data_IF_963708383599
#
_entry.id   IF_963708383599
#
_cell.length_a   1.000
_cell.length_b   1.000
_cell.length_c   1.000
_cell.angle_alpha   90.00
_cell.angle_beta   90.00
_cell.angle_gamma   90.00
#
_symmetry.space_group_name_H-M   'P 1'
#
loop_
_entity.id
_entity.type
_entity.pdbx_description
1 polymer ?
#
# COMPACT_ATOMS: atom_id res chain seq x y z
N UNK A 1 -15.24 -28.08 6.99
CA UNK A 1 -16.88 -28.01 6.27
C UNK A 1 -17.66 -27.30 7.31
N UNK A 2 -18.50 -25.92 8.24
CA UNK A 2 -19.58 -25.41 8.44
C UNK A 2 -19.88 -23.20 8.08
N UNK A 3 -18.63 -23.61 7.17
CA UNK A 3 -18.94 -21.66 7.10
C UNK A 3 -19.62 -21.60 5.69
N UNK A 4 -20.25 -23.08 4.73
CA UNK A 4 -21.25 -23.26 3.94
C UNK A 4 -22.47 -23.16 4.30
N UNK A 5 -22.95 -23.32 5.49
CA UNK A 5 -24.23 -23.26 5.85
C UNK A 5 -25.04 -21.77 6.61
N UNK A 6 -23.49 -21.09 7.04
CA UNK A 6 -24.16 -19.60 7.62
C UNK A 6 -24.49 -18.72 6.49
N UNK A 7 -25.69 -18.05 6.79
CA UNK A 7 -26.14 -16.45 6.45
C UNK A 7 -24.70 -15.87 5.77
N UNK A 8 -24.43 -15.46 4.60
CA UNK A 8 -23.79 -14.59 3.76
C UNK A 8 -23.62 -13.11 4.85
N UNK A 9 -24.15 -12.38 5.48
CA UNK A 9 -24.00 -11.71 6.68
C UNK A 9 -22.84 -11.65 7.55
N UNK A 10 -22.94 -13.65 8.02
CA UNK A 10 -22.07 -14.06 8.91
C UNK A 10 -20.45 -13.90 8.60
N UNK A 11 -20.83 -14.73 7.14
CA UNK A 11 -19.62 -14.93 6.27
C UNK A 11 -18.78 -13.93 6.44
N UNK A 12 -19.87 -12.63 5.89
CA UNK A 12 -19.20 -11.34 5.36
C UNK A 12 -18.46 -10.93 7.14
N UNK A 13 -19.20 -11.07 7.78
CA UNK A 13 -18.24 -10.37 9.63
C UNK A 13 -17.20 -11.00 9.36
N UNK A 14 -17.29 -12.32 9.79
CA UNK A 14 -15.77 -13.25 9.49
C UNK A 14 -14.74 -12.60 8.74
N UNK A 15 -14.97 -12.74 7.35
CA UNK A 15 -13.93 -11.74 6.42
C UNK A 15 -13.46 -10.71 6.85
N UNK A 16 -14.43 -9.79 7.37
CA UNK A 16 -13.96 -8.40 7.66
C UNK A 16 -12.91 -8.21 9.14
N UNK A 17 -12.70 -9.20 9.64
CA UNK A 17 -11.56 -9.67 10.77
C UNK A 17 -10.62 -10.78 10.24
N UNK A 18 -10.28 -10.98 9.38
CA UNK A 18 -9.35 -11.70 8.18
C UNK A 18 -8.60 -11.09 7.07
N UNK A 19 -7.36 -11.15 7.85
CA UNK A 19 -6.40 -10.78 6.84
C UNK A 19 -6.87 -11.20 5.33
N UNK A 20 -6.35 -9.76 4.70
CA UNK A 20 -6.70 -10.11 3.12
C UNK A 20 -6.29 -11.89 1.90
N UNK A 21 -4.90 -12.01 2.73
CA UNK A 21 -4.44 -13.17 1.92
C UNK A 21 -5.74 -14.60 2.47
N UNK A 22 -6.13 -14.32 3.61
CA UNK A 22 -6.94 -15.44 4.51
C UNK A 22 -8.42 -15.30 3.83
N UNK A 23 -8.16 -14.25 3.54
CA UNK A 23 -10.18 -14.02 2.87
C UNK A 23 -10.03 -14.17 1.53
N UNK A 24 -8.37 -14.77 0.41
CA UNK A 24 -8.27 -15.30 -0.63
C UNK A 24 -8.50 -16.55 -0.81
N UNK A 25 -8.21 -16.61 0.44
CA UNK A 25 -7.86 -18.12 0.77
C UNK A 25 -9.48 -19.12 0.88
N UNK A 26 -10.14 -17.93 1.28
CA UNK A 26 -10.75 -18.48 2.01
C UNK A 26 -12.03 -18.71 0.84
N UNK A 27 -11.96 -17.60 0.10
CA UNK A 27 -13.22 -17.61 -1.33
C UNK A 27 -13.16 -18.49 -1.89
N UNK A 28 -11.58 -19.33 -2.38
CA UNK A 28 -11.43 -20.41 -3.01
C UNK A 28 -12.39 -22.10 -2.54
N UNK A 29 -12.18 -21.77 -1.50
CA UNK A 29 -12.95 -23.17 -0.70
C UNK A 29 -14.12 -23.65 -1.22
N UNK A 30 -15.27 -22.83 -1.82
CA UNK A 30 -16.06 -23.17 -2.48
C UNK A 30 -16.88 -21.88 -3.03
N UNK A 31 -17.75 -22.49 -3.80
CA UNK A 31 -18.26 -21.22 -4.93
C UNK A 31 -19.00 -20.20 -4.53
N UNK A 32 -20.02 -20.81 -3.43
CA UNK A 32 -20.85 -19.63 -3.03
C UNK A 32 -20.10 -18.43 -1.52
N UNK A 33 -19.20 -19.24 -0.90
CA UNK A 33 -17.89 -17.98 -0.30
C UNK A 33 -17.27 -17.39 -1.25
N UNK A 34 -17.07 -18.00 -2.57
CA UNK A 34 -16.30 -17.10 -3.75
C UNK A 34 -17.31 -16.03 -4.53
N UNK A 35 -18.33 -16.45 -4.68
CA UNK A 35 -19.56 -15.44 -4.99
C UNK A 35 -19.78 -14.10 -3.60
N UNK A 36 -19.79 -14.54 -2.83
CA UNK A 36 -20.15 -13.61 -1.39
C UNK A 36 -18.77 -12.75 -1.54
N UNK A 37 -17.64 -13.64 -1.53
CA UNK A 37 -16.49 -12.48 -1.37
C UNK A 37 -16.52 -11.42 -2.41
N UNK A 38 -16.55 -12.08 -4.04
CA UNK A 38 -16.65 -11.21 -5.20
C UNK A 38 -17.40 -9.69 -5.28
N UNK A 39 -18.74 -10.35 -4.50
CA UNK A 39 -19.72 -9.09 -4.40
C UNK A 39 -19.26 -8.17 -3.54
N UNK A 40 -18.68 -8.21 -2.32
CA UNK A 40 -18.33 -7.73 -1.32
C UNK A 40 -17.44 -7.27 -0.51
N UNK A 41 -16.33 -8.01 -0.91
CA UNK A 41 -14.66 -7.60 -0.97
C UNK A 41 -13.78 -7.99 -2.25
N UNK A 42 -14.46 -7.29 -3.16
CA UNK A 42 -13.36 -7.72 -5.13
C UNK A 42 -12.11 -7.26 -4.43
N UNK A 43 -11.87 -6.41 -3.66
CA UNK A 43 -10.00 -6.16 -3.46
C UNK A 43 -9.30 -7.42 -2.73
N UNK A 44 -9.89 -8.55 -2.21
CA UNK A 44 -9.35 -9.16 -1.47
C UNK A 44 -8.39 -11.13 -2.81
N UNK A 45 -9.41 -10.41 -3.83
CA UNK A 45 -9.14 -11.39 -5.11
C UNK A 45 -8.10 -10.80 -6.19
N UNK A 46 -7.84 -9.57 -5.18
CA UNK A 46 -6.66 -9.18 -6.56
C UNK A 46 -5.18 -10.30 -6.12
N UNK A 47 -3.96 -10.75 -6.73
CA UNK A 47 -3.24 -10.90 -6.65
C UNK A 47 -2.50 -10.51 -5.54
N UNK A 48 -1.29 -10.72 -5.10
CA UNK A 48 -0.46 -10.38 -3.86
C UNK A 48 0.61 -10.08 -4.87
N UNK A 49 0.91 -9.30 -4.94
CA UNK A 49 2.37 -8.31 -5.38
C UNK A 49 3.48 -8.17 -4.28
N UNK A 50 4.72 -8.80 -4.85
CA UNK A 50 6.19 -9.00 -4.19
C UNK A 50 6.91 -7.81 -4.99
N UNK A 51 7.23 -7.14 -3.70
CA UNK A 51 8.08 -5.94 -3.81
C UNK A 51 9.12 -5.90 -2.90
N UNK A 52 10.08 -5.83 -3.87
CA UNK A 52 11.83 -5.42 -3.15
C UNK A 52 12.25 -4.12 -2.82
N UNK A 53 11.79 -2.81 -2.72
CA UNK A 53 11.40 -1.86 -2.37
C UNK A 53 9.94 -1.15 -2.52
N UNK A 54 9.65 -0.59 -1.36
CA UNK A 54 9.01 0.66 -2.33
C UNK A 54 9.41 1.86 -1.31
N UNK A 55 9.52 3.13 -2.18
CA UNK A 55 9.99 4.45 -1.89
C UNK A 55 9.40 5.32 -1.88
N UNK A 56 8.17 6.07 -0.68
CA UNK A 56 7.14 7.11 -0.30
C UNK A 56 7.85 8.56 -0.28
N UNK A 57 6.85 9.18 -0.83
CA UNK A 57 7.89 10.84 -1.14
C UNK A 57 6.51 11.93 -1.26
N UNK A 58 6.66 12.96 -0.47
CA UNK A 58 5.81 13.63 -0.32
C UNK A 58 5.58 14.73 -1.42
N UNK A 59 4.46 15.20 -1.71
CA UNK A 59 4.49 16.47 -2.75
C UNK A 59 3.87 17.71 -2.45
N UNK A 60 4.83 18.49 -2.44
CA UNK A 60 4.60 19.47 -1.57
C UNK A 60 3.57 20.82 -2.25
N UNK A 61 2.89 20.70 -2.94
CA UNK A 61 1.55 21.14 -2.99
C UNK A 61 0.43 20.37 -3.32
N UNK A 62 0.33 18.47 -2.73
CA UNK A 62 -1.04 18.09 -2.63
C UNK A 62 -0.76 17.52 -1.17
N UNK A 63 -2.23 17.40 -0.97
CA UNK A 63 -2.04 16.84 0.58
C UNK A 63 -2.59 15.43 0.18
N UNK A 64 -2.11 14.71 1.07
CA UNK A 64 -2.32 13.36 1.07
C UNK A 64 -1.95 12.49 0.06
N UNK A 65 -0.81 12.94 -1.41
CA UNK A 65 -1.04 12.69 -2.57
C UNK A 65 0.54 12.39 -2.33
N UNK A 66 1.30 11.48 -2.75
CA UNK A 66 2.38 10.95 -2.58
C UNK A 66 2.94 10.51 -3.82
N UNK A 67 4.42 10.57 -4.70
CA UNK A 67 5.24 10.11 -5.52
C UNK A 67 5.78 8.58 -4.95
N UNK A 68 5.24 7.53 -5.17
CA UNK A 68 5.85 6.07 -5.01
C UNK A 68 6.60 5.76 -5.74
N UNK A 69 7.92 5.33 -5.57
CA UNK A 69 8.73 4.79 -6.43
C UNK A 69 8.89 3.17 -5.81
N UNK A 70 8.57 2.38 -6.81
CA UNK A 70 8.42 0.95 -6.65
C UNK A 70 9.17 0.11 -7.42
N UNK A 71 10.43 -0.72 -6.61
CA UNK A 71 10.99 -1.60 -7.13
C UNK A 71 10.39 -3.03 -6.73
N UNK A 72 10.84 -4.02 -8.30
CA UNK A 72 10.19 -5.42 -8.28
C UNK A 72 12.10 -6.11 -8.55
N UNK A 73 11.83 -7.24 -7.76
CA UNK A 73 13.17 -8.01 -8.40
C UNK A 73 12.60 -9.32 -8.73
N UNK A 74 13.13 -9.19 -10.23
CA UNK A 74 12.49 -10.57 -10.49
C UNK A 74 13.85 -11.18 -10.83
N UNK A 75 13.97 -12.65 -11.46
CA UNK A 75 14.87 -13.50 -11.56
C UNK A 75 16.53 -12.80 -12.07
N UNK A 76 16.00 -12.25 -13.49
CA UNK A 76 17.16 -12.39 -13.95
C UNK A 76 16.91 -10.37 -13.88
N UNK A 77 16.32 -9.49 -13.64
CA UNK A 77 16.75 -8.01 -13.90
C UNK A 77 15.92 -7.38 -12.59
N UNK A 78 16.69 -6.21 -12.30
CA UNK A 78 15.90 -5.09 -11.26
C UNK A 78 14.99 -4.11 -12.55
N UNK A 79 14.21 -4.18 -11.96
CA UNK A 79 13.21 -3.04 -12.40
C UNK A 79 12.14 -1.93 -11.91
N UNK A 80 11.75 -1.06 -12.07
CA UNK A 80 11.35 0.21 -11.16
C UNK A 80 10.27 0.89 -11.91
N UNK A 81 9.56 1.26 -11.16
CA UNK A 81 8.17 2.35 -11.66
C UNK A 81 7.93 3.17 -10.56
N UNK A 82 7.92 4.75 -11.14
CA UNK A 82 7.36 5.69 -10.28
C UNK A 82 5.52 5.69 -10.62
N UNK A 83 4.41 5.65 -9.36
CA UNK A 83 3.62 6.32 -9.08
C UNK A 83 2.97 6.66 -8.13
N UNK A 84 2.08 7.69 -8.57
CA UNK A 84 1.02 8.80 -7.59
C UNK A 84 0.22 7.45 -6.70
N UNK A 85 0.47 7.56 -5.27
CA UNK A 85 -0.46 7.28 -4.43
C UNK A 85 -1.17 8.07 -3.94
N UNK A 86 -2.39 7.89 -3.35
CA UNK A 86 -3.17 8.49 -2.19
C UNK A 86 -3.46 7.75 -0.67
N UNK A 87 -3.31 8.68 0.28
CA UNK A 87 -3.69 8.47 1.35
C UNK A 87 -5.66 8.83 1.46
N UNK A 88 -6.74 8.11 1.71
CA UNK A 88 -7.19 8.26 2.38
C UNK A 88 -7.74 7.76 3.72
N UNK A 89 -8.95 8.42 4.19
CA UNK A 89 -9.36 8.21 5.69
C UNK A 89 -10.51 6.92 5.33
N UNK A 90 -11.24 6.68 6.63
CA UNK A 90 -12.23 5.60 6.35
C UNK A 90 -13.41 6.14 5.85
N UNK A 91 -14.12 7.16 5.43
CA UNK A 91 -15.02 7.75 5.02
C UNK A 91 -14.42 7.98 3.36
N UNK A 92 -13.57 8.40 3.20
CA UNK A 92 -13.39 8.13 1.31
C UNK A 92 -12.85 7.46 0.92
N UNK A 93 -12.54 6.24 2.16
CA UNK A 93 -12.09 4.84 1.08
C UNK A 93 -13.37 4.57 0.72
N UNK A 94 -14.86 4.62 1.47
CA UNK A 94 -16.05 3.90 1.04
C UNK A 94 -16.28 4.49 -0.04
N UNK A 95 -16.36 6.39 -0.08
CA UNK A 95 -16.54 6.85 -1.33
C UNK A 95 -15.54 6.91 -2.49
N UNK A 96 -14.81 6.25 -2.25
CA UNK A 96 -13.55 5.99 -3.61
C UNK A 96 -13.81 4.88 -4.07
N UNK A 97 -14.30 3.94 -3.41
CA UNK A 97 -13.75 2.67 -3.64
C UNK A 97 -14.01 1.82 -5.04
N UNK A 98 -14.98 2.34 -5.69
CA UNK A 98 -15.38 1.78 -6.69
C UNK A 98 -13.97 2.22 -7.74
N UNK A 99 -13.33 3.81 -7.83
CA UNK A 99 -12.68 4.50 -8.84
C UNK A 99 -11.44 3.29 -7.92
N UNK A 100 -10.73 3.46 -6.73
CA UNK A 100 -9.77 2.53 -6.13
C UNK A 100 -9.66 0.99 -6.28
N UNK A 101 -10.74 0.39 -6.79
CA UNK A 101 -10.75 -1.01 -6.99
C UNK A 101 -10.66 -0.96 -8.85
N UNK A 102 -10.79 -0.18 -9.59
CA UNK A 102 -10.25 0.14 -11.05
C UNK A 102 -9.23 0.29 -11.19
N UNK A 103 -8.48 1.28 -10.68
CA UNK A 103 -7.02 1.46 -10.63
C UNK A 103 -6.24 0.38 -9.92
N UNK A 104 -6.67 -0.23 -8.93
CA UNK A 104 -6.01 -1.33 -8.25
C UNK A 104 -5.28 -2.67 -9.43
N UNK A 105 -7.13 -2.90 -9.93
CA UNK A 105 -6.73 -3.41 -11.46
C UNK A 105 -5.84 -3.24 -12.43
N UNK A 106 -6.38 -1.73 -12.52
CA UNK A 106 -5.03 -1.60 -13.54
C UNK A 106 -3.82 -1.55 -13.16
N UNK A 107 -3.46 -1.16 -12.34
CA UNK A 107 -2.23 -1.75 -11.63
C UNK A 107 -2.12 -2.46 -11.91
N UNK A 108 -2.32 -3.90 -11.51
CA UNK A 108 -2.51 -5.16 -11.59
C UNK A 108 -2.21 -5.76 -12.93
N UNK A 109 -2.61 -5.16 -14.15
CA UNK A 109 -2.78 -5.51 -15.05
C UNK A 109 -1.58 -5.19 -15.74
N UNK A 110 -0.99 -3.81 -15.34
CA UNK A 110 0.48 -3.07 -16.08
C UNK A 110 1.43 -4.25 -15.19
N UNK A 111 1.19 -4.02 -13.77
CA UNK A 111 2.65 -5.51 -12.87
C UNK A 111 2.81 -6.89 -14.24
N UNK A 112 1.42 -7.06 -14.29
CA UNK A 112 1.68 -8.44 -15.53
C UNK A 112 2.25 -7.91 -16.56
N UNK A 113 1.70 -6.89 -17.12
CA UNK A 113 2.54 -6.64 -18.20
C UNK A 113 4.11 -6.29 -18.26
N UNK A 114 4.57 -5.72 -17.53
CA UNK A 114 6.37 -5.36 -17.06
C UNK A 114 6.88 -6.76 -17.12
N UNK A 115 6.05 -7.60 -16.17
CA UNK A 115 6.69 -8.93 -16.20
C UNK A 115 6.67 -9.58 -17.04
N UNK A 116 5.84 -9.84 -18.36
CA UNK A 116 6.13 -9.93 -19.19
C UNK A 116 6.95 -9.52 -20.29
N UNK A 117 7.22 -8.39 -20.14
CA UNK A 117 8.39 -7.86 -21.11
C UNK A 117 9.71 -8.10 -20.67
N UNK A 118 9.97 -8.16 -19.20
CA UNK A 118 10.99 -8.59 -18.43
C UNK A 118 11.57 -10.03 -19.36
N UNK A 119 10.77 -11.04 -19.43
CA UNK A 119 10.43 -12.29 -19.84
C UNK A 119 11.00 -12.41 -21.26
N UNK A 120 11.29 -11.23 -22.46
CA UNK A 120 11.55 -10.96 -23.35
C UNK A 120 12.49 -9.80 -23.28
N UNK A 121 13.20 -9.04 -22.08
CA UNK A 121 14.35 -8.21 -22.28
C UNK A 121 13.94 -7.20 -23.21
N UNK A 122 12.24 -6.79 -22.76
CA UNK A 122 11.88 -5.63 -23.65
C UNK A 122 11.90 -4.73 -22.49
N UNK A 123 12.20 -3.24 -22.79
CA UNK A 123 11.61 -2.28 -21.48
C UNK A 123 10.10 -1.64 -21.28
N UNK A 124 10.05 -1.57 -20.03
CA UNK A 124 8.13 -1.14 -20.09
C UNK A 124 8.33 0.12 -19.97
N UNK A 125 7.16 0.68 -20.79
CA UNK A 125 6.76 1.72 -20.89
C UNK A 125 5.96 2.57 -19.54
N UNK A 126 6.05 3.92 -18.99
CA UNK A 126 5.97 4.27 -17.68
C UNK A 126 4.25 3.82 -17.41
N UNK A 127 3.65 4.05 -15.96
CA UNK A 127 2.34 3.49 -15.30
C UNK A 127 1.58 4.31 -16.43
N UNK A 128 1.44 5.99 -16.04
CA UNK A 128 0.98 6.77 -16.79
C UNK A 128 1.03 6.57 -18.21
N UNK A 129 1.83 6.24 -19.09
CA UNK A 129 2.15 6.31 -20.23
C UNK A 129 0.89 4.68 -20.92
N UNK A 130 1.05 3.68 -20.18
CA UNK A 130 0.37 2.70 -19.91
C UNK A 130 -0.79 2.86 -20.01
N UNK A 131 -1.80 3.44 -18.68
CA UNK A 131 -3.15 4.24 -18.69
C UNK A 131 -3.63 4.86 -19.96
N UNK A 132 -3.03 5.37 -20.35
CA UNK A 132 -3.41 6.54 -21.74
C UNK A 132 -3.55 5.69 -22.77
N UNK A 133 -2.75 4.92 -23.33
CA UNK A 133 -1.65 4.56 -24.04
C UNK A 133 -2.68 3.36 -24.69
N UNK A 134 -3.52 2.44 -23.92
CA UNK A 134 -3.86 1.01 -23.93
C UNK A 134 -5.37 1.22 -23.31
N UNK A 135 -5.26 2.00 -22.03
CA UNK A 135 -6.72 1.70 -21.77
C UNK A 135 -7.72 3.13 -21.99
N UNK A 136 -7.92 4.10 -22.89
CA UNK A 136 -8.62 4.64 -23.17
C UNK A 136 -9.47 5.35 -22.18
N UNK A 137 -9.04 6.45 -21.66
CA UNK A 137 -9.55 7.33 -20.78
C UNK A 137 -10.29 8.12 -22.28
N UNK A 138 -11.49 7.82 -22.89
CA UNK A 138 -11.78 8.64 -23.86
C UNK A 138 -13.47 8.99 -22.89
N UNK A 139 -13.38 10.45 -23.71
CA UNK A 139 -14.49 11.00 -22.54
C UNK A 139 -14.52 11.79 -21.43
N UNK A 140 -12.85 12.51 -21.09
CA UNK A 140 -13.03 14.07 -20.59
C UNK A 140 -11.78 14.82 -20.51
N UNK A 141 -11.40 15.99 -21.19
CA UNK A 141 -10.43 16.87 -21.32
C UNK A 141 -9.25 17.38 -20.23
N UNK A 142 -9.41 15.93 -19.25
CA UNK A 142 -7.84 15.97 -18.45
C UNK A 142 -7.51 14.65 -18.41
N UNK A 143 -6.30 14.54 -18.59
CA UNK A 143 -5.41 13.16 -18.50
C UNK A 143 -5.51 12.47 -17.38
N UNK A 144 -6.01 11.94 -16.66
CA UNK A 144 -6.09 11.75 -15.00
C UNK A 144 -5.16 10.89 -15.00
N UNK A 145 -4.33 11.33 -14.25
CA UNK A 145 -3.09 9.91 -13.89
C UNK A 145 -3.98 8.97 -12.65
N UNK A 146 -4.11 8.04 -12.52
CA UNK A 146 -4.60 7.10 -11.27
C UNK A 146 -3.94 7.18 -10.53
N UNK A 147 -4.49 7.22 -9.04
CA UNK A 147 -4.22 7.48 -7.96
C UNK A 147 -4.63 5.67 -7.56
N UNK A 148 -3.03 5.19 -7.07
CA UNK A 148 -3.60 4.05 -5.99
C UNK A 148 -3.62 4.68 -4.46
N UNK A 149 -4.70 4.29 -4.14
CA UNK A 149 -4.89 4.19 -2.62
C UNK A 149 -4.15 3.27 -1.57
N UNK A 150 -3.01 3.83 -1.01
CA UNK A 150 -1.91 3.12 0.00
C UNK A 150 -2.48 2.04 0.65
N UNK A 151 -3.54 2.20 1.31
CA UNK A 151 -4.24 1.49 2.30
C UNK A 151 -4.44 0.06 1.66
N UNK A 152 -5.05 0.19 0.89
CA UNK A 152 -5.22 -1.28 -0.51
C UNK A 152 -4.80 -1.45 -1.25
N UNK A 153 -2.97 -0.88 -1.46
CA UNK A 153 -2.10 -1.09 -2.35
C UNK A 153 -1.26 -1.62 -1.23
N UNK A 154 -1.07 -1.55 0.06
CA UNK A 154 -0.40 -2.11 1.17
C UNK A 154 -1.26 -3.64 2.09
N UNK A 155 -2.06 -3.63 1.44
CA UNK A 155 -3.57 -4.53 1.86
C UNK A 155 -2.93 -6.00 0.61
N UNK A 156 -2.60 -5.58 -0.80
CA UNK A 156 -2.26 -6.63 -1.60
C UNK A 156 -0.45 -6.62 -2.02
N UNK A 157 0.44 -6.18 -1.38
CA UNK A 157 1.63 -6.07 -1.24
C UNK A 157 2.71 -6.79 -0.31
N UNK A 158 3.53 -7.66 -0.40
CA UNK A 158 4.95 -7.61 0.78
C UNK A 158 5.87 -6.66 0.12
N UNK A 159 6.39 -6.21 1.02
CA UNK A 159 7.54 -5.27 1.03
C UNK A 159 8.79 -5.61 1.39
N UNK A 160 9.59 -6.14 1.22
CA UNK A 160 10.57 -6.05 1.53
C UNK A 160 11.53 -4.85 2.67
N UNK A 161 11.71 -3.66 1.50
CA UNK A 161 11.62 -2.92 2.55
C UNK A 161 11.11 -1.21 2.14
N UNK A 162 10.59 -0.98 3.14
CA UNK A 162 9.93 1.07 3.34
C UNK A 162 10.55 1.69 3.25
N UNK A 163 10.67 2.88 2.34
CA UNK A 163 11.69 4.03 2.58
C UNK A 163 10.22 5.05 2.98
N UNK A 164 10.58 5.75 3.74
CA UNK A 164 9.91 7.46 3.95
C UNK A 164 10.62 8.18 3.77
N UNK A 165 10.68 9.24 2.43
CA UNK A 165 11.93 9.99 2.52
C UNK A 165 11.25 11.77 2.15
N UNK A 166 11.99 12.25 2.90
CA UNK A 166 11.82 13.42 3.39
C UNK A 166 10.26 14.32 3.78
N UNK A 167 9.97 13.32 4.21
CA UNK A 167 8.54 13.42 5.14
C UNK A 167 8.68 14.80 6.09
N UNK A 168 7.79 15.90 6.18
CA UNK A 168 7.12 16.63 7.36
C UNK A 168 6.33 15.80 8.31
N UNK A 169 5.94 15.95 9.44
CA UNK A 169 5.36 15.31 10.73
C UNK A 169 4.27 14.94 9.91
N UNK A 170 3.31 15.97 9.35
CA UNK A 170 1.81 15.79 8.94
C UNK A 170 2.35 14.60 7.85
N UNK A 171 2.96 14.64 6.91
CA UNK A 171 2.91 13.53 5.97
C UNK A 171 3.49 12.14 6.89
N UNK A 172 4.22 12.17 7.87
CA UNK A 172 4.75 10.90 8.29
C UNK A 172 3.11 10.28 9.18
N UNK A 173 2.84 10.97 10.14
CA UNK A 173 1.92 10.13 10.62
C UNK A 173 0.40 10.00 9.79
N UNK A 174 0.14 10.84 8.51
CA UNK A 174 -0.69 10.23 8.00
C UNK A 174 -0.51 9.05 7.23
N UNK A 175 1.06 8.53 6.57
CA UNK A 175 1.31 7.23 5.92
C UNK A 175 1.68 6.45 7.31
N UNK A 176 1.77 6.49 8.54
CA UNK A 176 2.13 5.58 9.58
C UNK A 176 0.72 4.73 10.38
N UNK A 177 -0.33 6.51 10.45
CA UNK A 177 -1.52 5.64 10.59
C UNK A 177 -1.96 4.74 9.61
N UNK A 178 -2.21 4.89 8.12
CA UNK A 178 -2.30 4.28 6.77
C UNK A 178 -1.97 3.19 7.00
N UNK A 179 -0.83 2.91 7.34
CA UNK A 179 0.19 1.23 7.32
C UNK A 179 -0.55 0.61 8.67
N UNK A 180 -0.29 1.44 10.17
CA UNK A 180 -1.07 0.89 11.48
C UNK A 180 -2.21 0.14 10.96
N UNK A 181 -3.36 0.81 10.67
CA UNK A 181 -4.49 -0.20 10.01
C UNK A 181 -4.97 -1.06 9.23
N UNK A 182 -3.76 -1.58 8.39
CA UNK A 182 -4.21 -2.51 8.02
C UNK A 182 -3.03 -3.84 8.18
N UNK A 183 -2.06 -3.18 9.01
CA UNK A 183 -1.08 -4.79 9.18
C UNK A 183 -0.12 -5.18 8.17
N UNK A 184 0.22 -4.46 7.13
CA UNK A 184 0.90 -5.16 6.34
C UNK A 184 2.41 -6.14 6.55
N UNK A 185 2.31 -6.88 5.42
CA UNK A 185 3.71 -8.09 5.27
C UNK A 185 5.05 -7.03 4.82
N UNK A 186 5.51 -6.77 5.97
CA UNK A 186 6.85 -5.55 5.61
C UNK A 186 7.47 -6.28 6.57
N UNK A 187 9.21 -6.46 5.87
CA UNK A 187 10.29 -7.15 6.36
C UNK A 187 11.20 -5.87 6.99
N UNK A 188 11.12 -5.17 6.10
CA UNK A 188 12.20 -4.01 6.88
C UNK A 188 11.60 -2.04 6.61
N UNK A 189 11.93 -1.94 7.81
CA UNK A 189 11.26 -0.27 7.63
C UNK A 189 12.64 0.63 7.93
N UNK A 190 12.49 1.79 7.15
CA UNK A 190 13.53 2.30 6.73
C UNK A 190 12.64 3.94 6.92
N UNK A 191 13.25 4.88 7.65
CA UNK A 191 12.42 5.98 7.72
C UNK A 191 13.49 7.47 7.50
N UNK A 192 13.63 7.75 6.75
CA UNK A 192 14.52 9.19 6.17
C UNK A 192 13.63 10.20 6.46
N UNK A 193 14.14 11.15 7.87
CA UNK A 193 13.31 12.23 7.93
C UNK A 193 13.83 13.44 7.46
N UNK A 194 13.04 14.10 6.63
CA UNK A 194 13.62 15.64 6.11
C UNK A 194 14.17 16.35 7.12
N UNK A 195 15.09 17.65 6.67
CA UNK A 195 15.98 18.06 7.65
C UNK A 195 14.93 19.25 8.71
N UNK A 196 14.07 18.94 8.68
CA UNK A 196 13.30 20.07 10.10
C UNK A 196 11.65 19.03 10.17
N UNK A 197 12.10 17.28 10.36
CA UNK A 197 11.61 16.68 11.07
C UNK A 197 11.57 16.84 13.11
N UNK A 198 10.98 17.40 13.51
CA UNK A 198 10.56 17.63 15.26
C UNK A 198 9.53 17.04 15.47
N UNK A 199 9.55 15.99 16.74
CA UNK A 199 8.52 15.39 17.10
C UNK A 199 8.51 16.30 18.07
N UNK A 200 6.88 16.33 18.56
CA UNK A 200 6.60 16.99 19.82
C UNK A 200 6.55 15.75 20.66
N UNK A 201 6.25 15.70 22.00
CA UNK A 201 5.66 15.07 23.26
C UNK A 201 4.57 14.22 22.78
N UNK A 202 3.71 14.48 22.40
CA UNK A 202 2.70 13.84 21.64
C UNK A 202 3.18 12.74 20.96
N UNK A 203 4.31 13.04 19.97
CA UNK A 203 4.47 12.03 19.50
C UNK A 203 4.83 10.60 19.81
N UNK A 204 5.51 10.50 21.30
CA UNK A 204 5.75 9.26 22.14
C UNK A 204 5.34 8.26 22.10
N UNK A 205 4.08 8.70 22.56
CA UNK A 205 2.57 8.50 22.79
C UNK A 205 2.40 7.29 21.41
N UNK A 206 2.53 8.03 20.61
CA UNK A 206 2.02 7.21 19.40
C UNK A 206 2.91 6.16 18.62
N UNK A 207 4.25 6.12 18.72
CA UNK A 207 5.42 5.87 18.13
C UNK A 207 5.65 4.58 19.22
N UNK A 208 5.15 5.07 20.66
CA UNK A 208 4.68 3.37 21.46
C UNK A 208 3.47 2.61 20.89
N UNK A 209 2.66 3.29 20.10
CA UNK A 209 1.23 2.39 20.67
C UNK A 209 1.11 1.68 18.74
N UNK A 210 2.33 2.44 17.91
CA UNK A 210 2.39 2.22 16.40
C UNK A 210 2.98 0.69 15.95
N UNK A 211 2.41 0.13 15.51
CA UNK A 211 2.99 -0.94 14.94
C UNK A 211 4.38 -0.64 13.83
N UNK A 212 4.05 -0.10 13.03
CA UNK A 212 5.05 0.28 12.21
C UNK A 212 6.15 0.74 13.05
N UNK A 213 6.76 1.28 14.39
CA UNK A 213 7.88 1.26 14.69
C UNK A 213 8.17 0.39 15.69
N UNK A 214 7.50 -0.46 15.80
CA UNK A 214 7.59 -2.28 16.67
C UNK A 214 8.84 -2.41 16.47
N UNK A 215 9.83 -2.93 17.33
CA UNK A 215 11.65 -3.16 17.10
C UNK A 215 12.10 -4.53 16.32
N UNK A 216 10.83 -4.81 15.78
CA UNK A 216 11.21 -6.14 15.02
C UNK A 216 11.22 -5.97 13.70
N UNK A 217 10.53 -5.04 13.28
CA UNK A 217 10.71 -3.94 11.38
C UNK A 217 11.07 -3.12 11.18
N UNK A 218 11.40 -1.95 12.20
CA UNK A 218 12.25 -0.59 11.95
C UNK A 218 13.99 -0.86 12.37
N UNK A 219 14.82 -1.18 11.28
CA UNK A 219 16.11 -0.98 11.23
C UNK A 219 17.09 -0.24 11.42
N UNK A 220 16.71 0.89 10.42
CA UNK A 220 17.13 2.11 10.35
C UNK A 220 16.21 3.38 10.44
N UNK A 221 16.22 3.85 11.23
CA UNK A 221 15.15 5.33 11.76
C UNK A 221 16.94 5.70 11.56
N UNK A 222 17.19 6.28 10.08
CA UNK A 222 18.44 7.59 10.31
C UNK A 222 17.66 9.22 11.34
N UNK A 223 16.87 8.78 11.77
CA UNK A 223 16.33 9.76 13.15
C UNK A 223 17.23 9.51 14.50
N UNK A 224 18.58 9.06 14.10
CA UNK A 224 19.62 8.54 15.14
C UNK A 224 20.16 9.96 15.86
N UNK A 225 20.17 11.29 16.01
CA UNK A 225 19.86 12.19 17.00
C UNK A 225 18.70 12.46 17.37
N UNK A 226 17.52 12.05 17.29
CA UNK A 226 16.37 12.24 17.88
C UNK A 226 15.79 11.49 18.37
N UNK A 227 15.87 9.94 18.25
CA UNK A 227 15.22 8.89 18.77
C UNK A 227 16.45 8.39 20.17
N UNK A 228 17.61 8.03 20.04
CA UNK A 228 18.73 7.99 20.55
C UNK A 228 18.40 9.45 21.94
N UNK A 229 18.26 10.53 21.65
CA UNK A 229 17.66 11.68 22.73
C UNK A 229 16.78 11.38 23.69
N UNK A 230 15.88 10.28 23.47
CA UNK A 230 14.60 10.03 24.27
C UNK A 230 14.97 8.78 24.70
N UNK A 231 15.89 7.57 24.18
CA UNK A 231 16.65 6.65 25.24
C UNK A 231 17.05 6.97 26.21
N UNK A 232 17.72 7.80 26.13
CA UNK A 232 18.58 8.21 27.22
C UNK A 232 17.84 9.41 28.56
N UNK A 233 17.24 9.75 28.40
CA UNK A 233 15.92 10.95 29.46
C UNK A 233 14.61 10.00 30.45
N UNK A 234 14.66 8.59 30.34
CA UNK A 234 14.15 7.38 30.76
C UNK A 234 14.51 6.60 31.31
N UNK A 235 15.45 6.79 32.57
CA UNK A 235 15.66 6.25 33.55
C UNK A 235 16.10 7.38 34.85
#
# INVERSE_FOLDING_TARGET
MMLSNLPAEIIMKCCNFLPYDDVHQLAWTNRRTMQIVRRNLPMSLLPTIDLSSLSIYPISHKINTYLASIEFRFDQSYDSVAVMICVRNRKERKEFEEVDLKNMRLFNKYCRYRRSLELKAETAETFEYYTVSRHSCSNSNKEIIPLIELHWFLARTKVNRLYLNRCDRRNLWNIVDAIDSIRPDIRHVSVECGKHLQFELDDISKIEKSNFFDSGRARHTRCSKSLDLFSSNCN
#
